data_IF_432531965842
#
_entry.id   IF_432531965842
#
_cell.length_a   1.000
_cell.length_b   1.000
_cell.length_c   1.000
_cell.angle_alpha   90.00
_cell.angle_beta   90.00
_cell.angle_gamma   90.00
#
_symmetry.space_group_name_H-M   'P 1'
#
loop_
_entity.id
_entity.type
_entity.pdbx_description
1 polymer ?
#
# COMPACT_ATOMS: atom_id res chain seq x y z
N UNK A 1 2.17 -3.03 17.87
CA UNK A 1 2.88 -2.60 16.85
C UNK A 1 2.43 -1.68 16.05
N UNK A 2 1.75 -1.07 15.94
CA UNK A 2 1.51 0.79 15.00
C UNK A 2 1.46 1.58 16.65
N UNK A 3 1.08 1.27 17.59
CA UNK A 3 1.24 2.72 18.53
C UNK A 3 2.53 2.53 19.01
N UNK A 4 2.91 1.46 19.79
CA UNK A 4 4.38 1.32 20.79
C UNK A 4 5.57 1.69 19.53
N UNK A 5 5.76 1.51 18.16
CA UNK A 5 6.41 1.79 17.11
C UNK A 5 6.42 3.13 16.44
N UNK A 6 5.13 3.86 16.77
CA UNK A 6 5.01 5.49 16.54
C UNK A 6 5.49 5.64 17.67
N UNK A 7 5.09 5.51 19.17
CA UNK A 7 6.07 5.91 20.56
C UNK A 7 7.22 5.82 20.20
N UNK A 8 8.00 5.09 20.03
CA UNK A 8 9.74 4.52 20.13
C UNK A 8 10.35 5.28 18.48
N UNK A 9 9.84 5.00 17.40
CA UNK A 9 10.34 5.96 16.06
C UNK A 9 9.92 7.14 15.35
N UNK A 10 8.69 7.06 16.30
CA UNK A 10 7.57 8.64 15.67
C UNK A 10 6.99 8.10 14.27
N UNK A 11 6.20 9.33 13.74
CA UNK A 11 4.91 8.80 12.51
C UNK A 11 6.40 8.96 11.54
N UNK A 12 7.13 9.99 11.29
CA UNK A 12 8.35 10.28 10.60
C UNK A 12 9.21 9.45 9.82
N UNK A 13 9.59 8.24 10.85
CA UNK A 13 10.66 7.11 10.75
C UNK A 13 9.61 5.78 10.24
N UNK A 14 8.49 5.53 11.16
CA UNK A 14 7.49 4.91 10.51
C UNK A 14 7.62 4.81 9.43
N UNK A 15 6.66 5.53 8.56
CA UNK A 15 6.32 6.14 7.47
C UNK A 15 7.47 6.01 6.27
N UNK A 16 8.56 5.91 6.78
CA UNK A 16 9.75 5.64 6.16
C UNK A 16 10.59 4.27 5.94
N UNK A 17 9.83 3.87 7.06
CA UNK A 17 10.92 2.30 7.20
C UNK A 17 9.76 1.29 6.51
N UNK A 18 8.10 2.05 6.23
CA UNK A 18 7.09 0.98 5.24
C UNK A 18 7.14 1.68 4.09
N UNK A 19 7.94 2.72 3.83
CA UNK A 19 8.27 2.96 2.02
C UNK A 19 9.15 2.25 1.66
N UNK A 20 10.28 2.21 2.50
CA UNK A 20 12.12 1.66 1.78
C UNK A 20 11.99 0.06 2.37
N UNK A 21 10.98 -0.84 3.14
CA UNK A 21 11.09 -1.76 3.67
C UNK A 21 10.43 -3.16 2.27
N UNK A 22 10.65 -4.25 2.41
CA UNK A 22 9.89 -5.13 1.49
C UNK A 22 8.62 -5.00 2.01
N UNK A 23 7.24 -5.77 1.56
CA UNK A 23 6.33 -6.10 2.08
C UNK A 23 6.05 -6.94 2.99
N UNK A 24 7.21 -8.09 2.70
CA UNK A 24 6.65 -9.08 3.71
C UNK A 24 7.68 -8.70 5.25
N UNK A 25 7.99 -7.69 5.16
CA UNK A 25 9.07 -7.21 6.37
C UNK A 25 7.55 -6.65 7.01
N UNK A 26 6.96 -6.53 7.50
CA UNK A 26 5.49 -6.01 8.29
C UNK A 26 4.80 -7.68 8.42
N UNK A 27 5.31 -8.50 7.62
CA UNK A 27 4.43 -9.83 8.01
C UNK A 27 5.42 -10.64 8.71
N UNK A 28 6.60 -10.39 8.87
CA UNK A 28 7.70 -11.10 9.52
C UNK A 28 7.46 -10.64 11.10
N UNK A 29 7.24 -9.17 11.13
CA UNK A 29 7.26 -8.91 12.48
C UNK A 29 5.99 -9.15 12.87
N UNK A 30 5.20 -9.67 12.09
CA UNK A 30 3.67 -9.93 13.28
C UNK A 30 3.71 -10.72 13.41
N UNK A 31 4.47 -12.06 12.75
CA UNK A 31 4.36 -13.48 12.60
C UNK A 31 4.78 -13.90 14.17
N UNK A 32 5.48 -13.09 15.19
CA UNK A 32 6.63 -13.05 16.06
C UNK A 32 5.21 -13.08 17.31
N UNK A 33 4.36 -12.56 17.02
CA UNK A 33 3.02 -12.07 18.03
C UNK A 33 2.08 -13.74 17.74
N UNK A 34 1.99 -14.03 18.77
CA UNK A 34 1.50 -15.63 19.41
C UNK A 34 -0.35 -14.99 19.31
N UNK A 35 -0.73 -13.94 19.23
CA UNK A 35 -2.11 -13.33 18.78
C UNK A 35 -2.48 -12.80 17.63
N UNK A 36 -1.77 -12.26 17.09
CA UNK A 36 -1.95 -12.34 15.23
C UNK A 36 -1.96 -13.33 14.91
N UNK A 37 -0.64 -14.58 14.99
CA UNK A 37 -1.03 -15.95 14.51
C UNK A 37 -2.18 -16.37 14.86
N UNK A 38 -2.45 -16.81 15.77
CA UNK A 38 -3.85 -17.06 16.26
C UNK A 38 -5.00 -16.24 15.49
N UNK A 39 -5.33 -15.32 15.37
CA UNK A 39 -6.52 -14.26 14.65
C UNK A 39 -6.26 -14.63 13.29
N UNK A 40 -5.07 -14.74 12.93
CA UNK A 40 -5.17 -14.71 11.00
C UNK A 40 -5.30 -16.11 10.98
N UNK A 41 -4.12 -16.95 11.17
CA UNK A 41 -4.27 -18.10 10.73
C UNK A 41 -4.39 -19.75 11.74
N UNK A 42 -4.41 -19.35 13.03
CA UNK A 42 -4.63 -20.15 13.89
C UNK A 42 -3.00 -20.73 14.65
N UNK A 43 -2.08 -21.22 13.80
CA UNK A 43 -1.07 -21.89 14.22
C UNK A 43 -0.33 -20.97 12.86
N UNK A 44 1.30 -21.50 13.26
CA UNK A 44 1.91 -20.97 12.04
C UNK A 44 1.99 -22.27 11.41
N UNK A 45 1.90 -23.77 11.99
CA UNK A 45 1.63 -24.47 10.80
C UNK A 45 0.74 -24.50 9.61
N UNK A 46 -0.71 -23.54 10.13
CA UNK A 46 -1.37 -23.28 9.19
C UNK A 46 -1.38 -22.16 8.35
N UNK A 47 -0.26 -21.72 8.22
CA UNK A 47 -0.03 -20.24 7.62
C UNK A 47 -0.17 -20.84 5.97
N UNK A 48 0.58 -21.87 5.97
CA UNK A 48 0.27 -22.04 4.02
C UNK A 48 -1.61 -22.48 3.57
N UNK A 49 -2.14 -22.71 4.32
CA UNK A 49 -3.60 -22.95 4.26
C UNK A 49 -4.38 -21.35 3.91
N UNK A 50 -4.07 -20.82 5.13
CA UNK A 50 -4.33 -19.29 4.88
C UNK A 50 -4.22 -18.58 3.74
N UNK A 51 -2.79 -18.82 3.28
CA UNK A 51 -2.62 -18.08 1.72
C UNK A 51 -2.80 -18.99 0.49
N UNK A 52 -3.14 -20.21 0.61
CA UNK A 52 -3.94 -21.07 -0.33
C UNK A 52 -4.94 -20.44 -0.67
N UNK A 53 -6.03 -20.45 0.30
CA UNK A 53 -7.53 -19.51 0.48
C UNK A 53 -7.17 -18.42 -0.14
N UNK A 54 -6.73 -17.28 0.63
CA UNK A 54 -6.36 -16.36 -0.31
C UNK A 54 -6.14 -16.09 -1.70
N UNK A 55 -5.08 -17.10 -2.33
CA UNK A 55 -4.79 -17.12 -3.56
C UNK A 55 -6.16 -17.53 -4.45
N UNK A 56 -7.22 -18.54 -3.87
CA UNK A 56 -7.91 -18.84 -4.23
C UNK A 56 -9.54 -17.86 -4.55
N UNK A 57 -9.41 -17.18 -4.10
CA UNK A 57 -10.33 -15.70 -3.35
C UNK A 57 -10.14 -14.71 -4.46
N UNK A 58 -8.57 -14.63 -4.83
CA UNK A 58 -8.20 -13.79 -5.82
C UNK A 58 -8.51 -14.25 -6.88
N UNK A 59 -8.28 -15.60 -7.53
CA UNK A 59 -8.27 -16.07 -8.72
C UNK A 59 -9.70 -15.96 -9.20
N UNK A 60 -10.56 -16.54 -8.17
CA UNK A 60 -12.39 -16.05 -8.37
C UNK A 60 -12.15 -14.51 -8.83
N UNK A 61 -12.34 -13.90 -7.45
CA UNK A 61 -12.22 -12.42 -8.26
C UNK A 61 -11.84 -11.78 -9.36
N UNK A 62 -10.66 -12.02 -9.96
CA UNK A 62 -10.10 -11.78 -11.76
C UNK A 62 -11.39 -12.52 -12.21
N UNK A 63 -11.61 -13.65 -12.09
CA UNK A 63 -12.42 -14.53 -13.48
C UNK A 63 -14.23 -13.74 -13.35
N UNK A 64 -14.35 -13.32 -12.14
CA UNK A 64 -15.90 -12.18 -11.97
C UNK A 64 -15.83 -11.36 -12.29
N UNK A 65 -14.57 -10.25 -12.33
CA UNK A 65 -14.72 -9.11 -12.82
C UNK A 65 -13.80 -8.93 -14.36
N UNK A 66 -14.58 -8.64 -14.97
CA UNK A 66 -14.12 -8.54 -16.53
C UNK A 66 -13.60 -7.01 -16.74
N UNK A 67 -12.07 -6.91 -16.30
CA UNK A 67 -11.56 -5.61 -16.48
C UNK A 67 -10.01 -6.50 -17.30
N UNK A 68 -10.39 -5.45 -18.12
CA UNK A 68 -9.42 -4.82 -19.79
C UNK A 68 -7.63 -5.66 -19.67
N UNK A 69 -6.95 -5.61 -20.67
CA UNK A 69 -5.75 -6.15 -20.60
C UNK A 69 -5.31 -5.32 -20.15
N UNK A 70 -4.37 -6.03 -18.60
CA UNK A 70 -3.81 -5.44 -18.15
C UNK A 70 -1.81 -5.60 -19.13
N UNK A 71 -1.97 -4.61 -19.41
CA UNK A 71 -0.20 -4.45 -20.51
C UNK A 71 0.99 -4.57 -19.26
N UNK A 72 1.76 -5.63 -19.32
CA UNK A 72 2.87 -6.60 -18.92
C UNK A 72 2.77 -5.55 -17.33
N UNK A 73 2.71 -6.30 -16.20
CA UNK A 73 3.15 -5.70 -14.80
C UNK A 73 4.79 -6.07 -14.45
N UNK A 74 5.43 -4.88 -14.95
CA UNK A 74 6.56 -4.75 -14.08
C UNK A 74 5.59 -4.12 -12.47
N UNK A 75 6.00 -4.72 -11.89
CA UNK A 75 5.25 -4.68 -10.37
C UNK A 75 4.80 -3.21 -10.24
N UNK A 76 3.50 -3.56 -10.81
CA UNK A 76 2.61 -2.30 -9.92
C UNK A 76 2.15 -3.18 -8.49
N UNK A 77 2.72 -2.72 -7.55
CA UNK A 77 2.52 -2.56 -6.22
C UNK A 77 0.74 -2.30 -6.32
N UNK A 78 -0.03 -3.17 -5.25
CA UNK A 78 -1.48 -2.32 -5.30
C UNK A 78 -1.23 -1.32 -4.46
N UNK A 79 -2.00 -0.19 -5.39
CA UNK A 79 -2.59 0.84 -4.87
C UNK A 79 -2.46 0.66 -3.33
N UNK A 80 -2.30 1.19 -2.43
CA UNK A 80 -2.61 0.89 -0.97
C UNK A 80 -2.99 2.17 -0.82
N UNK A 81 -4.55 2.66 -0.75
CA UNK A 81 -4.69 3.19 -0.10
C UNK A 81 -5.15 4.03 0.64
N UNK A 82 -3.88 4.68 1.31
CA UNK A 82 -3.08 5.49 2.02
C UNK A 82 -3.88 6.65 2.40
N UNK A 83 -4.21 7.17 3.19
CA UNK A 83 -4.62 8.61 3.18
C UNK A 83 -3.07 9.67 3.43
N UNK A 84 -2.17 9.15 3.01
CA UNK A 84 -0.91 9.83 2.32
C UNK A 84 -0.35 9.54 1.51
N UNK A 85 -0.13 10.69 0.45
CA UNK A 85 0.65 10.40 -1.00
C UNK A 85 2.15 9.38 -0.09
N UNK A 86 2.80 8.72 -1.82
CA UNK A 86 4.54 8.23 -1.63
C UNK A 86 4.81 9.22 -1.01
N UNK A 87 6.71 9.41 -0.55
CA UNK A 87 7.48 10.50 -0.57
C UNK A 87 7.44 10.75 -1.91
N UNK A 88 8.02 9.80 -2.95
CA UNK A 88 8.31 10.44 -4.43
C UNK A 88 6.97 10.98 -5.22
N UNK A 89 6.08 11.16 -4.77
CA UNK A 89 4.87 11.83 -5.36
C UNK A 89 4.47 13.15 -4.60
N UNK A 90 5.02 13.09 -3.47
CA UNK A 90 5.30 14.47 -2.58
C UNK A 90 6.10 15.33 -2.97
N UNK A 91 7.43 15.05 -3.35
CA UNK A 91 8.67 15.51 -3.94
C UNK A 91 8.16 15.98 -5.30
N UNK A 92 7.91 15.26 -6.66
CA UNK A 92 6.57 15.58 -7.20
C UNK A 92 5.96 16.53 -7.02
N UNK A 93 5.17 17.00 -5.97
CA UNK A 93 3.93 17.74 -6.48
C UNK A 93 4.38 18.79 -5.61
N UNK A 94 5.74 19.11 -4.63
CA UNK A 94 6.23 20.04 -4.21
C UNK A 94 7.44 20.91 -5.20
N UNK A 95 7.78 20.46 -6.24
CA UNK A 95 8.52 20.78 -6.89
C UNK A 95 7.68 22.04 -7.32
N UNK A 96 8.67 23.02 -7.59
CA UNK A 96 8.27 24.51 -8.11
C UNK A 96 7.31 23.95 -9.72
N UNK A 97 7.97 23.24 -10.76
CA UNK A 97 7.40 22.96 -11.73
C UNK A 97 5.84 22.57 -11.65
N UNK A 98 5.50 21.51 -10.63
CA UNK A 98 4.61 21.48 -10.33
C UNK A 98 4.09 22.58 -10.00
N UNK A 99 4.00 23.05 -8.94
CA UNK A 99 3.49 24.10 -8.56
C UNK A 99 3.02 25.63 -9.39
N UNK A 100 4.03 25.94 -10.59
CA UNK A 100 3.90 26.72 -11.63
C UNK A 100 2.26 25.85 -12.56
N UNK A 101 2.49 24.82 -12.72
CA UNK A 101 1.54 23.65 -13.43
C UNK A 101 -0.05 24.18 -12.67
N UNK A 102 0.32 23.64 -11.32
CA UNK A 102 -1.37 23.87 -10.44
C UNK A 102 -1.95 24.87 -10.49
N UNK A 103 -1.04 26.25 -10.40
CA UNK A 103 -1.34 27.90 -10.05
C UNK A 103 -2.11 27.57 -11.30
N UNK A 104 -1.26 27.41 -12.11
CA UNK A 104 -2.05 28.07 -14.19
C UNK A 104 -3.44 27.15 -14.25
N UNK A 105 -3.61 25.75 -13.92
CA UNK A 105 -4.41 25.35 -13.77
C UNK A 105 -5.62 25.93 -13.42
N UNK A 106 -5.19 26.06 -11.94
CA UNK A 106 -6.27 26.73 -11.19
C UNK A 106 -7.06 28.44 -11.25
N UNK A 107 -6.39 29.26 -11.98
CA UNK A 107 -6.37 30.51 -12.84
C UNK A 107 -6.87 30.02 -14.18
N UNK A 108 -6.70 29.21 -14.83
CA UNK A 108 -7.60 28.86 -16.00
C UNK A 108 -8.94 28.25 -15.70
N UNK A 109 -9.82 29.26 -16.65
CA UNK A 109 -10.99 29.52 -16.52
C UNK A 109 -11.81 27.78 -16.33
N UNK A 110 -12.26 27.26 -15.71
CA UNK A 110 -13.51 25.79 -16.16
C UNK A 110 -13.77 25.64 -17.29
N UNK A 111 -13.70 24.49 -17.92
CA UNK A 111 -14.57 24.49 -19.39
C UNK A 111 -16.06 24.35 -19.32
N UNK A 112 -16.33 25.26 -20.07
CA UNK A 112 -17.97 25.30 -20.49
C UNK A 112 -18.62 23.92 -20.84
N UNK A 113 -18.79 23.20 -20.34
CA UNK A 113 -19.74 22.01 -21.21
C UNK A 113 -21.10 22.26 -21.41
#
# INVERSE_FOLDING_TARGET
>A
MKHDERRRSGRKNLTQDFEHLPPEAALVYNLNHSDYVEITCGTLDRLHEAFVKLDIEQRKNVLTNDQRPSCAPDKIIPLTETASLPTDDRKLIRSEQMQRRIVSAAMSRAPRL
#
